data_IF_345137399151
#
_entry.id   IF_345137399151
#
_cell.length_a   1.000
_cell.length_b   1.000
_cell.length_c   1.000
_cell.angle_alpha   90.00
_cell.angle_beta   90.00
_cell.angle_gamma   90.00
#
_symmetry.space_group_name_H-M   'P 1'
#
loop_
_entity.id
_entity.type
_entity.pdbx_description
1 polymer ?
#
# COMPACT_ATOMS: atom_id res chain seq x y z
N UNK A 1 -2.29 25.99 6.55
CA UNK A 1 -2.20 24.40 6.06
C UNK A 1 -1.40 24.43 5.07
N UNK A 2 -0.78 22.91 6.41
CA UNK A 2 -0.19 22.12 5.47
C UNK A 2 -0.36 21.35 4.42
N UNK A 3 -0.05 21.03 3.24
CA UNK A 3 -0.28 20.04 2.06
C UNK A 3 0.45 18.68 2.59
N UNK A 4 0.36 17.64 2.91
CA UNK A 4 1.23 16.43 2.13
C UNK A 4 0.64 15.79 1.17
N UNK A 5 1.84 15.30 0.31
CA UNK A 5 1.43 14.85 -1.27
C UNK A 5 1.92 13.10 -0.60
N UNK A 6 0.70 12.43 -0.69
CA UNK A 6 0.49 10.95 -0.48
C UNK A 6 0.71 10.76 -1.79
N UNK A 7 0.24 11.43 -2.89
CA UNK A 7 -0.02 10.99 -4.17
C UNK A 7 0.99 10.26 -5.00
N UNK A 8 2.24 11.21 -4.77
CA UNK A 8 3.63 11.09 -5.49
C UNK A 8 4.29 9.47 -4.68
N UNK A 9 4.39 8.97 -3.57
CA UNK A 9 5.11 8.11 -2.68
C UNK A 9 4.04 6.92 -3.10
N UNK A 10 2.48 7.08 -3.00
CA UNK A 10 1.62 6.13 -3.44
C UNK A 10 2.29 5.54 -5.20
N UNK A 11 1.79 6.37 -5.87
CA UNK A 11 2.21 6.59 -7.40
C UNK A 11 3.79 5.81 -7.79
N UNK A 12 4.82 5.95 -7.09
CA UNK A 12 6.10 5.07 -7.02
C UNK A 12 6.23 4.25 -6.11
N UNK A 13 5.27 3.74 -5.20
CA UNK A 13 5.09 1.97 -4.57
C UNK A 13 4.44 1.25 -6.30
N UNK A 14 3.33 2.20 -6.87
CA UNK A 14 2.97 1.61 -7.78
C UNK A 14 3.60 0.96 -9.09
N UNK A 15 4.26 2.02 -9.27
CA UNK A 15 5.19 1.75 -10.51
C UNK A 15 6.55 0.98 -10.88
N UNK A 16 7.01 1.42 -8.99
CA UNK A 16 8.58 0.40 -8.91
C UNK A 16 8.35 0.04 -7.64
N UNK A 17 7.22 -1.08 -7.10
CA UNK A 17 7.03 -1.84 -6.19
C UNK A 17 8.29 -2.41 -5.19
N UNK A 18 8.92 -2.80 -6.19
CA UNK A 18 10.90 -3.53 -5.86
C UNK A 18 11.59 -2.70 -5.21
N UNK A 19 11.87 -1.30 -5.36
CA UNK A 19 12.42 -0.23 -4.55
C UNK A 19 12.35 -0.54 -3.18
N UNK A 20 10.87 -0.42 -2.75
CA UNK A 20 10.69 -0.61 -1.64
C UNK A 20 10.24 -2.28 -0.87
N UNK A 21 10.46 -3.33 -1.60
CA UNK A 21 10.41 -4.41 -1.71
C UNK A 21 9.31 -5.38 -1.33
N UNK A 22 8.49 -4.22 -2.05
CA UNK A 22 6.82 -5.23 -2.56
C UNK A 22 7.23 -5.71 -4.29
N UNK A 23 6.66 -6.84 -4.34
CA UNK A 23 6.36 -7.65 -5.87
C UNK A 23 4.95 -7.74 -6.51
N UNK A 24 4.19 -7.37 -5.58
CA UNK A 24 2.78 -6.75 -6.27
C UNK A 24 2.39 -5.84 -5.98
N UNK A 25 1.76 -5.02 -7.28
CA UNK A 25 0.83 -3.48 -6.92
C UNK A 25 0.16 -3.83 -7.66
N UNK A 26 -0.43 -4.67 -8.84
CA UNK A 26 -1.61 -4.48 -9.72
C UNK A 26 -2.72 -5.96 -8.93
N UNK A 27 -2.54 -6.25 -8.07
CA UNK A 27 -3.40 -7.21 -7.60
C UNK A 27 -2.92 -7.08 -5.73
N UNK A 28 -4.20 -7.16 -5.59
CA UNK A 28 -4.57 -6.87 -4.21
C UNK A 28 -4.53 -8.33 -3.56
N UNK A 29 -3.71 -8.00 -2.03
CA UNK A 29 -3.34 -9.62 -1.48
C UNK A 29 -4.50 -10.45 -0.52
N UNK A 30 -5.78 -9.46 -0.15
CA UNK A 30 -7.30 -9.95 -0.19
C UNK A 30 -8.02 -9.79 -1.68
N UNK A 31 -8.35 -11.08 -2.42
CA UNK A 31 -8.80 -11.38 -3.59
C UNK A 31 -8.46 -12.08 -4.35
N UNK A 32 -8.94 -12.68 -5.65
CA UNK A 32 -9.15 -13.87 -6.54
C UNK A 32 -8.13 -13.68 -8.06
N UNK A 33 -7.63 -12.18 -7.94
CA UNK A 33 -7.31 -12.01 -9.29
C UNK A 33 -7.90 -11.49 -10.17
N UNK A 34 -9.14 -11.57 -9.92
CA UNK A 34 -10.28 -10.92 -10.65
C UNK A 34 -11.42 -9.95 -9.93
N UNK A 35 -11.52 -10.66 -8.61
CA UNK A 35 -12.00 -9.85 -7.56
C UNK A 35 -11.26 -9.30 -6.64
N UNK A 36 -11.32 -8.22 -6.79
CA UNK A 36 -9.68 -7.61 -5.56
C UNK A 36 -10.62 -7.27 -4.33
N UNK A 37 -11.51 -7.54 -3.85
CA UNK A 37 -13.05 -6.62 -2.92
C UNK A 37 -13.56 -7.53 -2.05
N UNK A 38 -13.86 -8.09 -1.22
CA UNK A 38 -15.16 -8.72 -0.27
C UNK A 38 -15.75 -8.17 0.54
N UNK A 39 -16.80 -8.35 1.04
CA UNK A 39 -17.34 -7.57 2.54
C UNK A 39 -16.62 -8.93 3.11
N UNK A 40 -15.98 -8.01 4.45
CA UNK A 40 -14.99 -8.68 5.56
C UNK A 40 -14.13 -8.96 4.89
N UNK A 41 -13.28 -8.02 4.02
CA UNK A 41 -12.11 -8.99 3.72
C UNK A 41 -10.99 -9.01 4.87
N UNK A 42 -10.74 -10.37 5.24
CA UNK A 42 -9.78 -10.64 6.18
C UNK A 42 -9.02 -12.23 5.90
N UNK A 43 -7.74 -12.20 6.88
CA UNK A 43 -6.76 -12.97 6.58
C UNK A 43 -7.63 -15.11 6.29
N UNK A 44 -8.89 -15.13 5.97
CA UNK A 44 -9.31 -15.78 6.17
C UNK A 44 -10.71 -15.84 5.24
N UNK A 45 -10.56 -14.91 4.43
CA UNK A 45 -10.89 -14.68 2.88
C UNK A 45 -10.47 -15.53 1.83
N UNK A 46 -11.00 -16.28 1.46
CA UNK A 46 -10.95 -16.84 -0.04
C UNK A 46 -10.07 -16.28 -0.44
N UNK A 47 -8.59 -16.79 -1.51
CA UNK A 47 -7.94 -15.92 -2.48
C UNK A 47 -7.20 -15.19 -1.17
N UNK A 48 -7.18 -14.62 -0.14
CA UNK A 48 -5.92 -13.57 0.99
C UNK A 48 -4.76 -14.22 0.60
N UNK A 49 -3.87 -13.60 0.59
CA UNK A 49 -2.66 -13.57 0.33
C UNK A 49 -2.28 -14.21 1.43
N UNK A 50 -1.05 -15.37 1.21
CA UNK A 50 0.10 -15.70 2.66
C UNK A 50 0.94 -15.12 3.75
N UNK A 51 1.29 -13.82 2.55
CA UNK A 51 2.02 -12.55 3.14
C UNK A 51 1.85 -11.39 2.27
N UNK A 52 1.02 -10.52 3.33
CA UNK A 52 0.63 -9.30 3.24
C UNK A 52 1.90 -8.49 2.78
N UNK A 53 3.18 -8.16 3.13
CA UNK A 53 4.51 -7.58 3.26
C UNK A 53 4.89 -7.22 1.94
N UNK A 54 4.58 -8.45 0.87
CA UNK A 54 5.08 -7.71 -0.51
C UNK A 54 4.01 -7.51 -1.24
N UNK A 55 2.86 -7.16 -0.82
CA UNK A 55 2.03 -6.51 -1.73
C UNK A 55 1.67 -5.14 -1.51
N UNK A 56 1.26 -3.92 -2.25
CA UNK A 56 1.19 -2.54 -2.01
C UNK A 56 -0.15 -2.31 -1.49
N UNK A 57 -1.22 -3.31 -2.16
CA UNK A 57 -2.75 -3.30 -2.13
C UNK A 57 -2.61 -4.66 -0.98
N UNK A 58 -3.97 -4.36 0.20
CA UNK A 58 -4.50 -5.23 0.77
C UNK A 58 -5.75 -5.29 0.23
N UNK A 59 -6.74 -4.62 -0.37
CA UNK A 59 -7.85 -4.47 -0.80
C UNK A 59 -7.84 -3.59 -2.90
N UNK A 60 -9.12 -3.71 -3.19
CA UNK A 60 -8.74 -2.90 -4.05
C UNK A 60 -9.20 -1.33 -3.70
N UNK A 61 -8.88 -1.42 -2.81
CA UNK A 61 -8.57 0.53 -2.53
C UNK A 61 -7.43 0.79 -1.43
N UNK A 62 -7.14 -0.30 0.10
CA UNK A 62 -6.71 0.12 0.73
C UNK A 62 -5.15 -0.44 0.64
N UNK A 63 -4.36 0.52 0.89
CA UNK A 63 -2.28 0.39 0.90
C UNK A 63 -2.54 -0.49 2.40
N UNK A 64 -1.54 -2.03 2.00
CA UNK A 64 -1.00 -3.15 3.01
C UNK A 64 -0.40 -2.18 4.32
N UNK A 65 -0.22 -2.87 5.22
CA UNK A 65 0.43 -1.94 6.20
C UNK A 65 1.79 -1.68 5.93
N UNK A 66 2.08 -2.88 5.42
CA UNK A 66 4.08 -2.43 4.86
C UNK A 66 3.77 -1.50 3.74
N UNK A 67 3.11 -1.06 2.81
CA UNK A 67 2.76 0.45 2.09
C UNK A 67 2.38 1.47 3.08
N UNK A 68 1.63 1.27 3.94
CA UNK A 68 1.01 2.50 4.96
C UNK A 68 2.23 3.16 5.79
N UNK A 69 3.44 1.98 6.05
CA UNK A 69 4.69 2.02 6.66
C UNK A 69 5.48 3.30 5.85
N UNK A 70 5.76 2.84 4.45
CA UNK A 70 6.84 3.62 3.24
C UNK A 70 5.79 4.90 3.51
N UNK A 71 4.66 5.02 2.97
CA UNK A 71 3.85 6.31 3.05
C UNK A 71 3.72 7.15 3.93
N UNK A 72 3.59 6.46 5.74
CA UNK A 72 4.09 7.82 6.64
C UNK A 72 5.27 8.04 7.21
N UNK A 73 6.31 7.33 6.48
CA UNK A 73 7.46 7.90 6.44
C UNK A 73 7.88 8.44 5.66
N UNK A 74 7.47 8.41 4.37
CA UNK A 74 7.37 9.67 3.29
C UNK A 74 6.90 10.82 3.43
N UNK A 75 5.40 10.87 4.16
CA UNK A 75 5.13 12.26 4.88
C UNK A 75 5.64 12.89 5.97
N UNK A 76 6.06 12.02 6.94
CA UNK A 76 6.94 12.34 8.00
C UNK A 76 8.10 13.24 7.69
N UNK A 77 8.78 12.72 6.58
CA UNK A 77 9.92 13.68 6.01
C UNK A 77 9.18 14.82 5.38
N UNK A 78 8.29 14.70 4.84
CA UNK A 78 7.59 15.97 3.67
C UNK A 78 7.08 17.14 5.24
N UNK A 79 6.61 16.58 6.41
CA UNK A 79 6.74 17.54 7.71
C UNK A 79 7.94 17.63 8.13
N UNK A 80 9.09 17.10 8.28
CA UNK A 80 10.29 17.93 8.83
C UNK A 80 10.98 18.80 7.94
N UNK A 81 10.79 18.97 6.85
CA UNK A 81 11.49 19.90 5.68
C UNK A 81 11.08 21.30 5.72
N UNK A 82 9.42 21.00 6.52
CA UNK A 82 8.61 22.76 6.75
C UNK A 82 8.69 23.44 7.81
N UNK A 83 9.69 22.18 8.60
CA UNK A 83 10.30 22.82 10.16
C UNK A 83 11.64 23.09 10.69
N UNK A 84 12.40 22.83 9.48
CA UNK A 84 14.18 22.93 9.66
C UNK A 84 14.90 24.03 8.85
#
# INVERSE_FOLDING_TARGET
MVIFDIYGPLLDLVNNPGNNGFFEARKACCGTGTIETSLLCNGRSPGTCANATGYVFWDSFHPTEAANKVLADALLLQGIDLIS
#
